data_IF_290032103473
#
_entry.id   IF_290032103473
#
_cell.length_a   1.000
_cell.length_b   1.000
_cell.length_c   1.000
_cell.angle_alpha   90.00
_cell.angle_beta   90.00
_cell.angle_gamma   90.00
#
_symmetry.space_group_name_H-M   'P 1'
#
loop_
_entity.id
_entity.type
_entity.pdbx_description
1 polymer ?
#
# COMPACT_ATOMS: atom_id res chain seq x y z
N UNK A 1 5.88 3.29 -9.98
CA UNK A 1 5.63 4.42 -9.04
C UNK A 1 6.89 5.64 -9.28
N UNK A 2 6.12 6.85 -9.44
CA UNK A 2 7.07 7.85 -9.20
C UNK A 2 6.73 8.83 -8.25
N UNK A 3 7.67 9.45 -7.45
CA UNK A 3 7.41 10.80 -6.56
C UNK A 3 8.00 11.39 -7.17
N UNK A 4 7.39 13.10 -6.70
CA UNK A 4 7.70 14.02 -7.23
C UNK A 4 7.89 15.27 -5.91
N UNK A 5 8.42 16.37 -5.97
CA UNK A 5 8.12 17.66 -5.50
C UNK A 5 7.07 18.54 -5.65
N UNK A 6 6.71 19.51 -4.62
CA UNK A 6 5.55 20.27 -5.14
C UNK A 6 5.81 21.03 -6.81
N UNK A 7 7.74 21.19 -7.37
CA UNK A 7 7.40 21.32 -8.74
C UNK A 7 7.24 20.97 -9.54
N UNK A 8 7.02 19.97 -9.59
CA UNK A 8 6.71 18.87 -10.50
C UNK A 8 8.28 17.98 -10.49
N UNK A 9 9.44 18.24 -9.89
CA UNK A 9 10.76 17.75 -9.93
C UNK A 9 10.61 16.05 -9.34
N UNK A 10 10.85 15.25 -10.23
CA UNK A 10 10.88 13.48 -9.79
C UNK A 10 11.77 13.51 -9.09
N UNK A 11 11.77 13.04 -7.45
CA UNK A 11 12.63 12.60 -6.54
C UNK A 11 12.87 11.17 -6.61
N UNK A 12 12.03 10.28 -6.80
CA UNK A 12 12.62 8.87 -6.91
C UNK A 12 11.51 8.30 -8.01
N UNK A 13 12.01 6.74 -8.38
CA UNK A 13 11.31 6.12 -9.08
C UNK A 13 11.37 4.36 -8.75
N UNK A 14 10.31 4.10 -8.40
CA UNK A 14 10.26 2.64 -7.95
C UNK A 14 9.48 1.54 -9.29
N UNK A 15 10.24 1.08 -9.73
CA UNK A 15 9.77 -0.32 -11.22
C UNK A 15 8.81 -1.31 -10.15
N UNK A 16 7.72 -1.34 -9.62
CA UNK A 16 7.22 -1.98 -8.89
C UNK A 16 6.49 -2.91 -10.32
N UNK A 17 6.32 -2.66 -11.46
CA UNK A 17 5.47 -3.00 -12.46
C UNK A 17 4.37 -2.26 -12.81
N UNK A 18 3.11 -2.85 -13.03
CA UNK A 18 2.01 -2.14 -13.18
C UNK A 18 0.89 -2.03 -12.22
N UNK A 19 1.55 -0.84 -11.24
CA UNK A 19 0.56 -0.14 -10.19
C UNK A 19 -0.48 0.27 -10.79
N UNK A 20 -2.17 -0.45 -10.84
CA UNK A 20 -2.92 0.01 -10.82
C UNK A 20 -3.76 1.85 -10.25
N UNK A 21 -3.59 1.08 -8.78
CA UNK A 21 -4.48 1.97 -7.76
C UNK A 21 -3.71 2.29 -6.91
N UNK A 22 -3.68 3.04 -5.95
CA UNK A 22 -2.91 3.29 -4.89
C UNK A 22 -3.61 4.38 -3.77
N UNK A 23 -2.96 4.17 -2.52
CA UNK A 23 -4.05 4.47 -1.15
C UNK A 23 -2.85 4.89 -0.04
N UNK A 24 -3.06 5.77 0.35
CA UNK A 24 -2.06 6.68 1.39
C UNK A 24 -2.75 6.40 2.87
N UNK A 25 -2.14 6.15 4.19
CA UNK A 25 -2.41 6.36 4.97
C UNK A 25 -1.23 6.88 6.11
N UNK A 26 -1.27 8.02 7.26
CA UNK A 26 -0.63 8.72 7.80
C UNK A 26 -0.32 7.80 8.96
N UNK A 27 0.68 8.25 10.17
CA UNK A 27 0.79 8.80 11.30
C UNK A 27 0.78 6.73 11.87
N UNK A 28 1.52 6.04 11.07
CA UNK A 28 1.62 4.45 11.67
C UNK A 28 3.26 4.69 12.13
N UNK A 29 3.50 4.45 13.42
CA UNK A 29 4.44 4.00 14.27
C UNK A 29 5.13 2.83 13.93
N UNK A 30 6.11 2.22 12.67
CA UNK A 30 6.89 1.07 12.56
C UNK A 30 8.18 1.12 13.05
N UNK A 31 8.42 0.37 13.55
CA UNK A 31 9.88 0.22 13.57
C UNK A 31 10.69 1.45 14.79
N UNK A 32 9.74 1.82 15.65
CA UNK A 32 10.13 3.47 16.34
C UNK A 32 9.93 4.46 15.71
N UNK A 33 9.78 4.12 14.38
CA UNK A 33 9.99 5.45 13.12
C UNK A 33 8.18 5.85 12.95
N UNK A 34 7.74 7.12 12.86
CA UNK A 34 6.33 7.60 12.64
C UNK A 34 6.88 7.96 10.79
N UNK A 35 5.67 6.93 10.02
CA UNK A 35 5.65 7.19 8.85
C UNK A 35 4.24 6.57 7.82
N UNK A 36 4.40 7.04 7.33
CA UNK A 36 2.96 6.88 6.22
C UNK A 36 2.77 5.59 5.40
N UNK A 37 1.93 4.69 5.45
CA UNK A 37 1.85 3.52 4.75
C UNK A 37 0.99 3.76 3.45
N UNK A 38 2.05 3.62 2.43
CA UNK A 38 1.10 3.38 0.79
C UNK A 38 0.79 1.87 0.81
N UNK A 39 -0.42 1.76 -0.03
CA UNK A 39 -0.88 0.57 -0.88
C UNK A 39 -0.62 0.54 -1.79
N UNK A 40 -0.87 -0.33 -2.81
CA UNK A 40 -0.79 -0.47 -4.14
C UNK A 40 -1.16 -1.50 -5.00
N UNK A 41 -2.10 -1.76 -5.66
CA UNK A 41 -2.45 -2.80 -6.17
C UNK A 41 -1.76 -3.02 -7.60
N UNK A 42 -0.45 -4.32 -7.43
CA UNK A 42 -0.20 -4.73 -8.35
C UNK A 42 -0.60 -5.92 -9.30
N UNK A 43 -0.60 -5.62 -10.73
CA UNK A 43 -1.84 -6.45 -11.75
C UNK A 43 -0.42 -7.38 -12.23
N UNK A 44 0.41 -7.03 -12.57
CA UNK A 44 1.76 -7.91 -12.83
C UNK A 44 1.55 -9.53 -11.77
N UNK A 45 1.69 -9.49 -10.71
CA UNK A 45 1.58 -10.14 -9.73
C UNK A 45 0.99 -10.86 -8.93
N UNK A 46 -0.51 -9.81 -9.13
CA UNK A 46 -2.08 -9.95 -8.30
C UNK A 46 -2.29 -10.01 -6.94
N UNK A 47 -1.06 -8.93 -6.28
CA UNK A 47 -0.89 -8.63 -4.84
C UNK A 47 -1.05 -7.19 -4.58
N UNK A 48 -0.80 -7.10 -3.21
CA UNK A 48 -0.76 -5.67 -2.73
C UNK A 48 0.61 -5.53 -2.62
N UNK A 49 1.51 -4.25 -3.20
CA UNK A 49 2.45 -3.75 -2.57
C UNK A 49 2.26 -2.85 -1.68
N UNK A 50 3.09 -2.64 -1.13
CA UNK A 50 3.72 -1.81 0.03
C UNK A 50 4.77 -0.14 0.11
N UNK A 51 4.65 0.35 0.23
CA UNK A 51 5.65 1.13 0.25
C UNK A 51 5.59 1.88 2.02
N UNK A 52 7.03 2.48 2.37
CA UNK A 52 7.22 3.30 3.88
C UNK A 52 7.75 4.89 2.91
N UNK A 53 6.98 5.28 3.51
CA UNK A 53 6.96 7.10 3.34
C UNK A 53 7.82 8.11 4.57
N UNK A 54 8.34 8.20 4.93
CA UNK A 54 9.13 9.11 5.94
C UNK A 54 8.54 10.46 6.42
N UNK A 55 8.85 10.91 7.18
CA UNK A 55 7.58 12.12 7.64
C UNK A 55 8.63 13.38 6.91
N UNK A 56 9.95 13.36 6.46
CA UNK A 56 10.36 14.07 4.97
C UNK A 56 9.56 14.17 3.71
N UNK A 57 8.74 12.53 3.60
CA UNK A 57 8.45 12.76 1.99
C UNK A 57 8.85 11.93 1.18
N UNK A 58 10.30 11.03 2.10
CA UNK A 58 10.91 10.86 1.36
C UNK A 58 10.21 8.78 1.81
N UNK A 59 10.77 8.43 0.23
CA UNK A 59 10.41 6.28 0.77
C UNK A 59 11.60 6.23 1.38
N UNK A 60 11.76 5.98 2.55
CA UNK A 60 12.54 5.10 3.72
C UNK A 60 13.11 4.30 3.17
N UNK A 61 11.75 2.63 2.59
CA UNK A 61 12.34 1.36 2.30
C UNK A 61 11.21 0.99 1.25
N UNK A 62 11.58 1.03 0.47
CA UNK A 62 10.73 -0.47 -0.65
C UNK A 62 10.74 -1.82 0.26
N UNK A 63 9.72 -1.78 0.85
CA UNK A 63 9.65 -3.04 1.46
C UNK A 63 8.92 -3.72 0.27
N UNK A 64 10.13 -4.72 0.64
CA UNK A 64 10.15 -6.35 -0.78
C UNK A 64 8.41 -6.99 0.13
N UNK A 65 8.06 -5.94 1.03
CA UNK A 65 6.35 -6.71 1.23
C UNK A 65 5.17 -6.72 0.61
N UNK A 66 5.02 -8.00 0.01
CA UNK A 66 3.96 -7.80 -1.05
C UNK A 66 3.00 -8.42 -0.07
N UNK A 67 1.72 -8.34 -0.08
CA UNK A 67 0.52 -9.04 0.19
C UNK A 67 0.25 -10.05 -1.02
N UNK A 68 0.41 -11.51 -0.94
CA UNK A 68 -0.19 -11.88 -2.23
C UNK A 68 -1.55 -12.85 -2.09
N UNK A 69 -2.48 -11.85 -3.22
CA UNK A 69 -4.16 -12.02 -3.18
C UNK A 69 -4.64 -13.39 -3.40
N UNK A 70 -6.12 -13.94 -3.10
CA UNK A 70 -6.34 -15.00 -4.04
C UNK A 70 -6.98 -14.58 -5.20
N UNK A 71 -7.03 -13.22 -5.13
CA UNK A 71 -8.33 -13.03 -6.40
C UNK A 71 -7.40 -13.28 -7.72
N UNK A 72 -8.79 -13.42 -8.53
CA UNK A 72 -8.21 -13.56 -9.81
C UNK A 72 -7.84 -12.02 -10.73
N UNK A 73 -8.34 -11.20 -10.68
CA UNK A 73 -7.19 -9.74 -11.10
C UNK A 73 -7.65 -8.93 -10.15
N UNK A 74 -6.48 -8.30 -9.66
CA UNK A 74 -6.89 -6.96 -8.08
C UNK A 74 -7.03 -5.51 -9.40
N UNK A 75 -7.44 -4.69 -8.96
CA UNK A 75 -8.09 -3.77 -9.72
C UNK A 75 -7.43 -2.30 -8.70
N UNK A 76 -8.93 -1.88 -8.70
CA UNK A 76 -8.96 -0.68 -7.35
C UNK A 76 -8.64 -0.92 -6.14
N UNK A 77 -8.47 -0.03 -5.28
CA UNK A 77 -7.70 -0.59 -3.66
C UNK A 77 -7.99 1.05 -2.92
N UNK A 78 -8.41 1.46 -1.94
CA UNK A 78 -8.68 2.05 -0.68
C UNK A 78 -8.22 1.25 0.75
N UNK A 79 -7.81 3.02 1.11
CA UNK A 79 -7.42 1.73 2.62
C UNK A 79 -8.41 2.29 3.45
N UNK A 80 -8.73 2.11 4.95
CA UNK A 80 -9.64 2.68 6.11
C UNK A 80 -8.73 2.21 7.40
N UNK A 81 -8.29 3.41 7.99
CA UNK A 81 -7.83 3.46 9.26
C UNK A 81 -8.50 3.61 10.39
N UNK A 82 -8.89 3.13 11.07
CA UNK A 82 -9.79 3.30 12.43
C UNK A 82 -8.72 3.36 13.21
N UNK A 83 -9.02 4.63 13.95
CA UNK A 83 -8.04 5.00 14.86
C UNK A 83 -8.60 4.42 16.66
N UNK A 84 -9.92 4.52 16.53
CA UNK A 84 -10.54 4.00 17.89
C UNK A 84 -9.97 2.54 18.05
N UNK A 85 -10.13 1.43 17.19
CA UNK A 85 -9.55 0.19 17.03
C UNK A 85 -8.29 -0.04 17.09
N UNK A 86 -7.02 1.25 16.48
CA UNK A 86 -5.88 0.63 15.97
C UNK A 86 -5.68 -0.05 15.00
N UNK A 87 -6.61 -0.21 13.67
CA UNK A 87 -7.05 -0.99 12.81
C UNK A 87 -7.17 -0.91 11.57
N UNK A 88 -6.41 -1.36 10.42
CA UNK A 88 -6.05 -0.79 9.07
C UNK A 88 -6.80 -1.82 8.34
N UNK A 89 -7.38 -1.35 7.30
CA UNK A 89 -8.40 -2.24 6.15
C UNK A 89 -8.13 -1.86 4.84
N UNK A 90 -7.75 -2.32 4.12
CA UNK A 90 -7.47 -2.31 2.46
C UNK A 90 -8.56 -2.77 1.72
N UNK A 91 -9.67 -2.09 1.23
CA UNK A 91 -10.97 -3.15 0.13
C UNK A 91 -10.17 -2.85 -0.94
N UNK A 92 -10.04 -4.02 -1.84
CA UNK A 92 -9.85 -4.63 -3.44
C UNK A 92 -10.66 -4.85 -3.98
N UNK A 93 -10.54 -4.59 -5.50
CA UNK A 93 -11.23 -4.98 -6.10
C UNK A 93 -10.99 -5.57 -7.16
N UNK A 94 -11.54 -6.47 -7.27
CA UNK A 94 -11.44 -7.95 -7.99
C UNK A 94 -12.05 -7.94 -9.77
N UNK A 95 -11.49 -7.67 -10.88
CA UNK A 95 -12.41 -7.11 -11.84
C UNK A 95 -13.31 -8.25 -12.82
N UNK A 96 -12.52 -9.12 -12.24
CA UNK A 96 -13.24 -10.61 -13.28
C UNK A 96 -14.89 -10.59 -12.26
N UNK A 97 -14.30 -11.16 -10.98
CA UNK A 97 -15.32 -11.59 -9.89
C UNK A 97 -16.44 -10.40 -9.64
N UNK A 98 -16.08 -8.94 -9.59
CA UNK A 98 -16.72 -8.05 -9.91
C UNK A 98 -17.31 -7.90 -8.17
N UNK A 99 -16.06 -8.50 -7.55
CA UNK A 99 -16.23 -8.66 -5.92
C UNK A 99 -15.17 -7.19 -5.43
N UNK A 100 -15.62 -7.15 -3.97
CA UNK A 100 -15.41 -6.60 -3.10
C UNK A 100 -14.19 -6.78 -1.55
N UNK A 101 -13.30 -6.85 -1.78
CA UNK A 101 -12.60 -7.86 -0.58
C UNK A 101 -11.79 -7.11 0.39
N UNK A 102 -12.35 -7.25 1.84
CA UNK A 102 -11.91 -6.46 2.83
C UNK A 102 -10.47 -7.47 3.20
N UNK A 103 -9.32 -6.64 3.48
CA UNK A 103 -8.14 -6.97 4.26
C UNK A 103 -7.99 -6.31 5.72
N UNK A 104 -7.86 -6.99 6.38
CA UNK A 104 -7.11 -6.22 7.96
C UNK A 104 -5.60 -6.55 7.84
N UNK A 105 -4.98 -5.36 8.31
CA UNK A 105 -3.70 -5.73 7.80
C UNK A 105 -2.98 -6.03 9.47
N UNK A 106 -2.77 -7.25 9.63
CA UNK A 106 -2.48 -7.82 10.99
C UNK A 106 -1.18 -7.66 11.37
N UNK A 107 0.03 -7.46 10.77
CA UNK A 107 1.55 -6.80 11.50
C UNK A 107 2.00 -5.68 10.35
N UNK A 108 3.21 -5.25 10.86
CA UNK A 108 3.43 -4.21 10.30
C UNK A 108 5.05 -4.20 10.03
N UNK A 109 5.64 -5.93 10.59
CA UNK A 109 7.51 -5.37 10.51
C UNK A 109 7.51 -7.29 10.47
N UNK A 110 7.11 -7.89 9.27
CA UNK A 110 7.04 -7.88 7.91
C UNK A 110 5.16 -7.10 7.91
N UNK A 111 5.20 -6.97 6.92
CA UNK A 111 3.45 -6.35 6.75
C UNK A 111 2.77 -7.69 6.41
N UNK A 112 1.79 -8.03 6.61
CA UNK A 112 0.49 -9.23 6.46
C UNK A 112 -0.67 -8.37 6.79
N UNK A 113 -1.22 -9.56 6.28
CA UNK A 113 -2.88 -9.34 6.33
C UNK A 113 -3.75 -10.14 5.69
N UNK A 114 -5.19 -10.07 6.27
CA UNK A 114 -6.47 -11.45 6.30
C UNK A 114 -7.36 -11.15 5.63
#
# INVERSE_FOLDING_TARGET
>A
IYTYDLSGKTLNYFPMGRINNIDLRNDYLIQNRTVSLLAGTNRDFNRIDFLLIGSNGNVDEYLDNSFQTELTSVYGLCMFKDTDNSKTFIFVTDEESLAIYQYEITSYAPISAK
#
